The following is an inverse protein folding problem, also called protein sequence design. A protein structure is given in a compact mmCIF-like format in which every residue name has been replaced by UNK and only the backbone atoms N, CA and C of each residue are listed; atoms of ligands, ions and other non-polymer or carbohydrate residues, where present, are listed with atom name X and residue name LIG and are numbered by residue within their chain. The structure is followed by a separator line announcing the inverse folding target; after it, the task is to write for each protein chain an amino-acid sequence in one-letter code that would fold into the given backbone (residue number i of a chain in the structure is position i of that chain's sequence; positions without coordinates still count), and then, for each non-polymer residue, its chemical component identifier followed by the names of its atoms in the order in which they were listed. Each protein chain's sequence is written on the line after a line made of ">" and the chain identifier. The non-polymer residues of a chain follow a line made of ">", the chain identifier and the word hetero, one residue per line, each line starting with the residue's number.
data_IF_640667238459
#
_entry.id   IF_640667238459
#
_cell.length_a   1.000
_cell.length_b   1.000
_cell.length_c   1.000
_cell.angle_alpha   90.00
_cell.angle_beta   90.00
_cell.angle_gamma   90.00
#
_symmetry.space_group_name_H-M   'P 1'
#
loop_
_entity.id
_entity.type
_entity.pdbx_description
1 polymer ?
#
# COMPACT_ATOMS: atom_id res chain seq x y z
N UNK A 1 7.24 2.97 25.63
CA UNK A 1 6.58 3.65 24.45
C UNK A 1 6.73 3.93 22.94
N UNK A 2 7.07 3.40 21.90
CA UNK A 2 7.65 4.10 21.06
C UNK A 2 7.00 4.22 19.39
N UNK A 3 6.70 5.58 19.67
CA UNK A 3 6.04 6.10 18.10
C UNK A 3 6.72 6.20 16.70
N UNK A 4 6.55 6.18 15.86
CA UNK A 4 7.19 6.09 14.22
C UNK A 4 8.31 7.77 14.49
N UNK A 5 7.82 8.51 14.84
CA UNK A 5 8.21 9.85 15.02
C UNK A 5 9.70 9.64 15.83
N UNK A 6 9.53 8.64 17.08
CA UNK A 6 10.78 8.61 17.73
C UNK A 6 11.90 7.54 17.05
N UNK A 7 11.48 7.36 15.84
CA UNK A 7 12.58 6.08 14.69
C UNK A 7 12.84 6.95 13.40
N UNK A 8 12.50 9.01 13.78
CA UNK A 8 12.89 9.20 12.50
C UNK A 8 11.87 9.71 11.49
N UNK A 9 10.73 8.89 11.83
CA UNK A 9 9.97 8.87 10.19
C UNK A 9 8.52 10.15 11.01
N UNK A 10 8.12 11.42 11.06
CA UNK A 10 7.39 12.39 11.42
C UNK A 10 6.45 12.19 10.87
N UNK A 11 4.74 11.35 10.33
CA UNK A 11 4.18 11.80 9.18
C UNK A 11 3.68 13.17 9.17
N UNK A 12 3.64 14.09 10.53
CA UNK A 12 3.34 15.50 9.65
C UNK A 12 3.91 16.09 9.14
N UNK A 13 5.67 15.77 9.39
CA UNK A 13 6.63 16.52 8.02
C UNK A 13 6.51 15.86 6.81
N UNK A 14 6.39 14.93 6.83
CA UNK A 14 5.92 13.96 5.48
C UNK A 14 5.15 14.63 4.76
N UNK A 15 3.99 14.92 5.23
CA UNK A 15 2.39 15.08 5.04
C UNK A 15 2.73 16.85 4.35
N UNK A 16 3.78 17.77 5.16
CA UNK A 16 4.17 18.58 5.04
C UNK A 16 5.03 18.78 3.48
N UNK A 17 6.07 18.00 3.43
CA UNK A 17 7.26 17.85 2.19
C UNK A 17 5.97 17.49 1.03
N UNK A 18 5.13 16.65 1.01
CA UNK A 18 3.96 16.10 0.38
C UNK A 18 2.89 17.20 -0.46
N UNK A 19 2.90 18.20 0.41
CA UNK A 19 2.31 19.88 0.08
C UNK A 19 3.33 20.47 -0.73
N UNK A 20 5.12 20.61 -0.70
CA UNK A 20 5.48 20.91 -0.71
C UNK A 20 5.41 20.80 -2.27
N UNK A 21 5.15 19.30 -2.61
CA UNK A 21 5.75 18.84 -4.06
C UNK A 21 4.41 19.07 -4.73
N UNK A 22 3.26 19.13 -4.11
CA UNK A 22 1.43 19.01 -4.97
C UNK A 22 1.80 20.54 -5.77
N UNK A 23 2.36 21.41 -4.48
CA UNK A 23 2.04 23.21 -5.10
C UNK A 23 3.43 23.55 -5.92
N UNK A 24 4.12 22.56 -6.06
CA UNK A 24 5.43 23.37 -6.90
C UNK A 24 5.45 22.42 -8.61
N UNK A 25 4.97 21.07 -8.35
CA UNK A 25 4.73 20.05 -9.85
C UNK A 25 3.03 19.81 -10.26
N UNK A 26 2.47 21.09 -9.99
CA UNK A 26 1.26 21.20 -10.20
C UNK A 26 1.19 21.34 -11.83
N UNK A 27 0.79 20.21 -12.51
CA UNK A 27 0.73 20.23 -14.10
C UNK A 27 0.29 21.10 -15.27
N UNK A 28 1.10 21.83 -16.10
CA UNK A 28 0.57 22.90 -16.59
C UNK A 28 0.01 22.07 -18.34
N UNK A 29 0.65 20.60 -18.04
CA UNK A 29 -0.66 20.06 -19.89
C UNK A 29 -1.89 19.92 -19.13
N UNK A 30 -2.28 20.00 -20.54
CA UNK A 30 -4.19 19.81 -20.56
C UNK A 30 -4.38 17.92 -21.03
N UNK A 31 -3.44 17.59 -21.00
CA UNK A 31 -3.46 16.01 -21.11
C UNK A 31 -3.39 15.39 -19.61
N UNK A 32 -3.16 16.03 -18.66
CA UNK A 32 -2.92 15.64 -16.73
C UNK A 32 -4.38 15.77 -16.60
N UNK A 33 -4.73 14.37 -16.20
CA UNK A 33 -6.22 14.10 -15.62
C UNK A 33 -5.71 13.96 -14.13
N UNK A 34 -4.82 13.57 -13.55
CA UNK A 34 -4.74 13.10 -11.90
C UNK A 34 -3.32 13.92 -11.74
N UNK A 35 -2.93 14.85 -11.21
CA UNK A 35 -1.41 15.06 -10.54
C UNK A 35 -0.71 14.67 -8.98
N UNK A 36 0.24 15.43 -8.98
CA UNK A 36 0.68 14.40 -7.40
C UNK A 36 -0.44 14.29 -6.48
N UNK A 37 -0.39 13.73 -5.70
CA UNK A 37 -1.51 13.25 -4.79
C UNK A 37 -2.58 12.52 -4.58
N UNK A 38 -2.61 11.29 -5.67
CA UNK A 38 -3.76 10.14 -5.70
C UNK A 38 -2.60 9.24 -5.38
N UNK A 39 -3.04 7.85 -5.73
CA UNK A 39 -2.72 6.43 -5.77
C UNK A 39 -1.40 6.80 -6.87
N UNK A 40 -2.04 7.19 -8.05
CA UNK A 40 -0.38 7.54 -9.28
C UNK A 40 -0.91 8.66 -10.17
N UNK A 41 0.06 9.13 -10.63
CA UNK A 41 -0.05 10.26 -11.82
C UNK A 41 -1.05 9.40 -13.28
N UNK A 42 -2.10 10.47 -13.53
CA UNK A 42 -2.55 9.78 -14.51
C UNK A 42 -2.81 10.71 -15.35
N UNK A 43 -2.42 10.46 -16.82
CA UNK A 43 -2.42 11.49 -18.45
C UNK A 43 -3.90 11.05 -18.88
N UNK A 44 -4.07 11.41 -20.31
CA UNK A 44 -5.33 11.32 -21.43
C UNK A 44 -4.96 10.91 -22.76
N UNK A 45 -4.77 10.04 -23.20
CA UNK A 45 -3.89 9.89 -24.77
C UNK A 45 -5.33 9.14 -25.14
N UNK A 46 -5.79 10.45 -25.93
CA UNK A 46 -7.09 9.73 -27.10
C UNK A 46 -8.69 8.97 -25.77
N UNK A 47 -8.73 7.96 -26.18
CA UNK A 47 -9.93 7.75 -25.46
C UNK A 47 -9.15 6.69 -24.49
N UNK A 48 -8.06 6.64 -24.14
CA UNK A 48 -7.07 5.98 -22.92
C UNK A 48 -6.64 6.93 -21.76
N UNK A 49 -6.86 6.41 -20.82
CA UNK A 49 -6.05 7.20 -19.40
C UNK A 49 -4.75 6.00 -19.08
N UNK A 50 -3.55 6.87 -19.39
CA UNK A 50 -2.15 6.07 -18.88
C UNK A 50 -1.80 6.46 -17.32
N UNK A 51 -1.63 5.43 -16.58
CA UNK A 51 -1.45 6.06 -15.19
C UNK A 51 0.24 4.97 -15.21
N UNK A 52 1.04 6.32 -14.26
CA UNK A 52 2.39 5.98 -14.37
C UNK A 52 2.33 6.37 -12.33
N UNK A 53 3.01 5.10 -11.72
CA UNK A 53 3.63 5.08 -10.15
C UNK A 53 4.88 4.30 -10.15
N UNK A 54 5.43 5.23 -8.67
CA UNK A 54 6.55 4.43 -8.58
C UNK A 54 6.63 4.51 -6.71
N UNK A 55 7.57 3.72 -6.70
CA UNK A 55 7.13 3.15 -5.13
C UNK A 55 8.54 2.55 -4.60
N UNK A 56 8.86 2.50 -3.69
CA UNK A 56 10.01 1.39 -2.86
C UNK A 56 9.74 0.29 -2.08
N UNK A 57 10.64 -0.31 -1.91
CA UNK A 57 10.69 -1.31 -0.85
C UNK A 57 10.67 -0.69 1.26
N UNK A 58 11.28 0.77 0.57
CA UNK A 58 11.73 1.39 1.35
C UNK A 58 12.51 0.02 3.04
N UNK A 59 12.47 0.48 4.31
CA UNK A 59 13.24 -0.11 5.45
C UNK A 59 13.12 -1.54 5.70
N UNK A 60 11.99 -2.17 5.28
CA UNK A 60 11.97 -3.68 4.92
C UNK A 60 13.38 -4.17 3.83
N UNK A 61 13.84 -3.44 3.32
CA UNK A 61 15.02 -4.05 2.43
C UNK A 61 16.22 -4.56 3.69
N UNK A 62 16.44 -3.90 4.50
CA UNK A 62 17.40 -4.06 5.81
C UNK A 62 17.17 -5.16 6.09
N UNK A 63 16.00 -5.30 6.87
CA UNK A 63 15.93 -6.63 7.50
C UNK A 63 15.93 -7.38 6.67
N UNK A 64 15.39 -7.78 5.53
CA UNK A 64 15.55 -8.45 4.71
C UNK A 64 16.90 -9.34 4.49
N UNK A 65 17.98 -8.31 4.14
CA UNK A 65 19.32 -8.19 4.07
C UNK A 65 19.83 -9.22 5.53
N UNK A 66 19.49 -8.74 6.45
CA UNK A 66 19.52 -8.81 7.41
C UNK A 66 19.68 -10.47 7.60
N UNK A 67 18.42 -10.93 7.94
CA UNK A 67 18.11 -12.81 7.25
C UNK A 67 18.79 -13.11 6.32
N UNK A 68 18.74 -12.50 5.36
CA UNK A 68 19.11 -13.57 4.00
C UNK A 68 17.78 -13.86 3.59
N UNK A 69 16.68 -13.38 3.35
CA UNK A 69 15.14 -13.57 3.30
C UNK A 69 15.09 -12.39 2.51
N UNK A 70 15.20 -12.05 0.84
CA UNK A 70 15.29 -11.22 -0.08
C UNK A 70 14.36 -11.63 -1.35
N UNK A 71 13.94 -12.87 -1.06
CA UNK A 71 13.02 -12.87 -2.69
C UNK A 71 11.51 -11.99 -2.48
N UNK A 72 10.70 -12.04 -1.02
CA UNK A 72 9.71 -11.21 -0.91
C UNK A 72 9.61 -9.68 -0.85
N UNK A 73 11.30 -9.13 -0.78
CA UNK A 73 11.39 -7.90 -1.53
C UNK A 73 11.24 -7.81 -2.72
N UNK A 74 11.44 -8.44 -3.37
CA UNK A 74 11.55 -8.17 -4.83
C UNK A 74 9.08 -8.31 -4.97
N UNK A 75 8.84 -9.08 -4.46
CA UNK A 75 7.18 -9.28 -4.71
C UNK A 75 6.81 -8.02 -4.20
N UNK A 76 7.09 -6.94 -2.94
CA UNK A 76 6.66 -6.30 -2.38
C UNK A 76 6.99 -4.63 -3.43
N UNK A 77 8.25 -5.23 -4.17
CA UNK A 77 8.27 -4.24 -5.23
C UNK A 77 7.31 -3.61 -6.27
N UNK A 78 6.95 -4.70 -6.94
CA UNK A 78 5.80 -4.85 -7.47
C UNK A 78 4.36 -4.72 -7.02
N UNK A 79 4.50 -5.04 -5.95
CA UNK A 79 2.91 -5.19 -5.24
C UNK A 79 2.49 -3.16 -4.46
N UNK A 80 3.56 -3.16 -4.16
CA UNK A 80 3.15 -2.12 -4.11
C UNK A 80 2.43 -0.50 -5.22
N UNK A 81 3.57 -1.14 -6.58
CA UNK A 81 2.93 -0.41 -7.77
C UNK A 81 2.07 -0.32 -8.16
N UNK A 82 1.42 -2.54 -8.28
CA UNK A 82 0.41 -2.70 -9.26
C UNK A 82 -0.89 -2.45 -8.42
N UNK A 83 -1.10 -2.24 -7.16
CA UNK A 83 -1.92 -2.15 -6.25
C UNK A 83 -2.14 -0.98 -6.24
N UNK A 84 -1.30 0.48 -6.07
CA UNK A 84 -1.33 1.66 -6.09
C UNK A 84 -2.25 1.86 -7.60
N UNK A 85 -1.57 1.28 -8.84
CA UNK A 85 -2.74 1.41 -10.17
C UNK A 85 -3.82 1.08 -10.46
N UNK A 86 -4.34 -0.14 -9.41
CA UNK A 86 -5.40 -1.14 -9.97
C UNK A 86 -6.37 -0.35 -8.68
N UNK A 87 -6.20 0.13 -7.98
CA UNK A 87 -6.98 1.51 -6.98
C UNK A 87 -7.38 2.34 -7.66
N UNK A 88 -6.76 2.82 -8.56
CA UNK A 88 -7.47 3.76 -9.56
C UNK A 88 -7.96 2.74 -10.84
N UNK A 89 -8.40 1.94 -11.02
CA UNK A 89 -8.84 1.10 -11.95
C UNK A 89 -8.16 0.73 -13.12
N UNK A 90 -6.79 1.15 -13.11
CA UNK A 90 -6.08 1.09 -14.48
C UNK A 90 -5.27 -0.35 -13.98
N UNK A 91 -5.40 -1.18 -15.43
CA UNK A 91 -4.85 -2.76 -15.56
C UNK A 91 -3.40 -1.93 -15.55
N UNK A 92 -2.35 -2.33 -14.32
CA UNK A 92 -1.09 -2.64 -14.67
C UNK A 92 -0.60 -3.38 -15.97
N UNK A 93 0.48 -2.71 -16.79
CA UNK A 93 0.87 -3.34 -18.26
C UNK A 93 2.45 -3.97 -17.75
N UNK A 94 3.27 -2.73 -17.45
CA UNK A 94 4.83 -2.99 -17.86
C UNK A 94 5.17 -2.23 -16.34
N UNK A 95 6.41 -2.73 -15.95
CA UNK A 95 7.24 -2.39 -15.07
C UNK A 95 8.63 -2.49 -15.59
N UNK A 96 9.24 -1.66 -14.84
CA UNK A 96 10.97 -1.25 -14.44
C UNK A 96 11.30 -1.03 -12.87
N UNK A 97 12.53 -1.60 -12.75
CA UNK A 97 12.76 -1.25 -11.28
C UNK A 97 14.14 -0.63 -11.55
N UNK A 98 14.43 -0.41 -10.06
CA UNK A 98 15.72 0.68 -10.04
C UNK A 98 16.14 -0.26 -8.62
N UNK A 99 17.54 -1.17 -8.53
CA UNK A 99 18.50 -1.68 -7.66
C UNK A 99 19.76 -1.00 -7.50
N UNK A 100 20.08 -0.21 -6.13
CA UNK A 100 20.76 0.46 -6.36
C UNK A 100 21.79 -0.14 -4.80
N UNK A 101 22.61 -0.64 -4.90
CA UNK A 101 23.90 -1.58 -4.05
C UNK A 101 25.00 -0.59 -3.77
N UNK A 102 25.31 -0.80 -2.54
CA UNK A 102 26.24 0.09 -1.87
C UNK A 102 28.06 -1.04 -2.41
N UNK A 103 28.05 -2.13 -2.49
CA UNK A 103 28.89 -3.14 -3.45
C UNK A 103 27.87 -4.54 -3.87
N UNK A 104 28.53 -5.24 -4.73
CA UNK A 104 28.16 -6.16 -5.37
C UNK A 104 27.62 -7.04 -4.50
N UNK A 105 26.05 -7.92 -4.21
CA UNK A 105 25.40 -8.96 -3.40
C UNK A 105 24.67 -9.56 -4.30
N UNK A 106 25.32 -10.66 -4.94
CA UNK A 106 24.58 -11.78 -5.93
C UNK A 106 23.59 -12.55 -5.42
N UNK A 107 24.25 -12.74 -3.83
CA UNK A 107 22.54 -13.86 -3.32
C UNK A 107 21.30 -12.90 -2.82
N UNK A 108 21.31 -11.81 -2.30
CA UNK A 108 20.77 -10.81 -2.25
C UNK A 108 19.98 -10.65 -3.72
N UNK A 109 20.65 -10.16 -4.61
CA UNK A 109 20.00 -9.75 -5.58
C UNK A 109 19.32 -10.82 -6.46
N UNK A 110 19.66 -11.81 -6.58
CA UNK A 110 19.26 -13.42 -7.09
C UNK A 110 17.54 -13.58 -6.19
N UNK A 111 17.58 -13.39 -5.48
CA UNK A 111 16.47 -13.22 -4.53
C UNK A 111 15.50 -12.47 -4.72
N UNK A 112 15.87 -11.36 -4.52
CA UNK A 112 15.12 -9.94 -5.09
C UNK A 112 14.71 -10.36 -6.57
N UNK A 113 15.17 -10.69 -7.67
CA UNK A 113 15.23 -11.03 -8.90
C UNK A 113 14.06 -11.88 -9.03
N UNK A 114 13.94 -13.37 -8.25
CA UNK A 114 12.89 -14.78 -8.31
C UNK A 114 11.84 -13.40 -7.82
N UNK A 115 11.80 -12.89 -6.68
CA UNK A 115 10.09 -12.00 -6.39
C UNK A 115 9.83 -11.29 -7.56
N UNK A 116 10.97 -10.14 -7.82
CA UNK A 116 10.41 -9.84 -8.71
C UNK A 116 9.39 -10.02 -10.28
N UNK A 117 10.37 -11.23 -10.32
CA UNK A 117 9.44 -11.84 -11.33
C UNK A 117 8.32 -12.79 -10.81
N UNK A 118 7.84 -13.49 -9.60
CA UNK A 118 7.07 -13.73 -9.01
C UNK A 118 5.71 -13.07 -8.96
N UNK A 119 6.24 -11.57 -8.38
CA UNK A 119 4.98 -10.61 -8.34
C UNK A 119 4.55 -10.07 -9.59
N UNK A 120 5.28 -10.23 -10.58
CA UNK A 120 4.89 -9.72 -11.95
C UNK A 120 4.37 -10.70 -12.84
N UNK A 121 4.70 -12.06 -12.46
CA UNK A 121 3.74 -13.24 -12.92
C UNK A 121 2.00 -12.91 -12.18
N UNK A 122 1.93 -13.39 -10.89
CA UNK A 122 1.05 -13.05 -10.14
C UNK A 122 -0.11 -11.66 -10.75
N UNK A 123 0.74 -10.47 -11.17
CA UNK A 123 0.14 -9.46 -11.40
C UNK A 123 0.06 -9.36 -12.71
N UNK A 124 -0.10 -10.39 -13.94
CA UNK A 124 0.25 -10.45 -15.06
C UNK A 124 0.42 -9.05 -15.77
N UNK A 125 1.94 -8.60 -15.29
CA UNK A 125 2.62 -7.55 -15.53
C UNK A 125 4.06 -7.80 -16.09
N UNK A 126 4.80 -7.29 -17.40
CA UNK A 126 5.97 -7.70 -17.96
C UNK A 126 6.65 -7.11 -17.03
N UNK A 127 8.27 -6.92 -16.30
CA UNK A 127 9.05 -6.41 -16.50
C UNK A 127 10.02 -5.87 -17.93
N UNK A 128 9.59 -4.82 -18.46
CA UNK A 128 10.47 -4.13 -19.49
C UNK A 128 11.59 -3.70 -19.50
N UNK A 129 12.44 -3.71 -18.40
CA UNK A 129 14.08 -2.73 -17.97
C UNK A 129 14.14 -2.73 -16.90
N UNK A 130 14.76 -1.87 -16.16
CA UNK A 130 15.58 -1.75 -14.76
C UNK A 130 16.93 -1.12 -15.15
N UNK A 131 17.35 -1.00 -13.60
CA UNK A 131 18.66 -0.34 -13.15
C UNK A 131 19.52 -0.82 -12.14
N UNK A 132 20.82 -1.13 -12.40
CA UNK A 132 21.45 -1.76 -11.14
C UNK A 132 22.89 -0.80 -11.35
N UNK A 133 22.47 -0.36 -9.81
CA UNK A 133 23.78 0.81 -9.82
C UNK A 133 24.19 0.28 -8.36
N UNK A 134 26.08 0.46 -8.84
CA UNK A 134 26.80 0.00 -7.63
C UNK A 134 27.08 1.87 -7.09
N UNK A 135 26.46 1.65 -5.66
CA UNK A 135 26.95 3.24 -4.96
C UNK A 135 27.55 3.35 -3.64
N UNK A 136 28.77 3.03 -3.69
CA UNK A 136 29.00 3.27 -2.67
C UNK A 136 29.53 4.30 -1.90
N UNK A 137 29.12 4.75 -0.75
CA UNK A 137 29.03 5.88 0.19
C UNK A 137 28.05 6.89 -0.15
N UNK A 138 27.10 6.37 -0.86
CA UNK A 138 26.08 6.83 -0.93
C UNK A 138 24.70 6.05 -0.59
N UNK A 139 24.97 4.60 -1.00
CA UNK A 139 23.50 3.65 -0.43
C UNK A 139 24.22 2.81 0.78
N UNK A 140 23.90 2.43 2.12
CA UNK A 140 24.16 1.97 3.04
C UNK A 140 23.53 0.50 2.75
N UNK A 141 24.11 -1.09 2.39
CA UNK A 141 23.18 -2.12 1.93
C UNK A 141 22.91 -1.71 0.82
N UNK A 142 21.05 -1.88 0.54
CA UNK A 142 20.55 -1.89 -0.80
C UNK A 142 19.46 -1.06 -0.44
N UNK A 143 18.74 -0.36 -1.99
CA UNK A 143 17.72 -0.18 -2.03
C UNK A 143 17.19 -0.24 -3.00
N UNK A 144 15.63 -0.84 -3.50
CA UNK A 144 14.76 -1.25 -3.95
C UNK A 144 13.59 -0.25 -4.35
N UNK A 145 13.67 0.22 -5.89
CA UNK A 145 12.02 0.62 -6.16
C UNK A 145 11.55 0.18 -7.15
N UNK A 146 10.34 0.21 -7.50
CA UNK A 146 9.98 -0.46 -9.03
C UNK A 146 9.17 1.22 -9.32
N UNK A 147 8.82 1.29 -11.39
CA UNK A 147 7.98 2.29 -11.60
C UNK A 147 7.21 1.32 -12.38
N UNK A 148 5.96 1.69 -12.27
CA UNK A 148 4.80 1.03 -12.92
C UNK A 148 3.95 1.44 -13.89
N UNK A 149 3.53 1.25 -15.39
CA UNK A 149 2.57 1.98 -15.98
C UNK A 149 1.25 0.53 -16.08
N UNK A 150 0.17 1.65 -15.99
CA UNK A 150 -1.23 1.31 -16.34
C UNK A 150 -2.06 1.92 -16.93
N UNK A 151 -2.76 1.13 -17.72
CA UNK A 151 -4.02 1.88 -18.42
C UNK A 151 -5.40 1.45 -18.61
N UNK A 152 -6.60 2.15 -18.95
CA UNK A 152 -7.90 2.11 -18.76
C UNK A 152 -8.66 3.19 -19.35
N UNK A 153 -9.70 2.87 -19.69
CA UNK A 153 -11.16 3.66 -20.46
C UNK A 153 -11.79 3.98 -18.91
N UNK A 154 -11.21 3.80 -17.64
CA UNK A 154 -12.63 4.29 -17.19
C UNK A 154 -11.54 4.29 -15.76
N UNK A 155 -12.08 5.75 -14.79
CA UNK A 155 -10.74 5.72 -13.67
C UNK A 155 -11.88 5.65 -12.77
N UNK A 156 -11.37 5.14 -11.36
CA UNK A 156 -11.88 4.69 -9.83
C UNK A 156 -11.50 5.90 -8.98
N UNK A 157 -12.00 6.90 -9.32
CA UNK A 157 -11.26 8.04 -8.72
C UNK A 157 -11.47 8.44 -7.11
N UNK A 158 -13.23 7.64 -6.52
CA UNK A 158 -13.66 7.47 -5.27
C UNK A 158 -14.55 8.96 -5.95
N UNK A 159 -14.94 9.95 -7.34
CA UNK A 159 -15.56 10.98 -7.03
C UNK A 159 -17.30 10.24 -7.32
N UNK A 160 -17.81 9.43 -7.49
CA UNK A 160 -19.04 8.47 -7.27
C UNK A 160 -19.37 7.91 -5.94
N UNK A 161 -18.70 8.02 -4.71
CA UNK A 161 -18.88 7.37 -3.53
C UNK A 161 -19.68 8.52 -3.24
N UNK A 162 -20.65 8.00 -2.45
CA UNK A 162 -21.66 8.90 -1.84
C UNK A 162 -22.09 8.17 -0.79
N UNK A 163 -23.08 9.04 0.61
CA UNK A 163 -23.48 8.50 1.71
C UNK A 163 -24.28 7.43 1.48
N UNK A 164 -24.33 6.32 2.35
CA UNK A 164 -25.24 5.13 2.02
C UNK A 164 -23.97 3.88 1.26
N UNK A 165 -23.38 4.40 0.86
CA UNK A 165 -22.33 3.52 -0.01
C UNK A 165 -21.52 2.19 0.97
N UNK A 166 -21.02 1.09 0.66
CA UNK A 166 -20.52 0.14 1.50
C UNK A 166 -19.13 -0.10 1.43
N UNK A 167 -18.36 -0.45 2.82
CA UNK A 167 -17.10 -0.40 2.71
C UNK A 167 -16.61 -1.71 3.13
N UNK A 168 -15.55 -2.22 1.91
CA UNK A 168 -15.23 -3.66 2.25
C UNK A 168 -13.92 -3.73 2.27
N UNK A 169 -13.61 -4.40 3.35
CA UNK A 169 -11.77 -4.88 3.30
C UNK A 169 -11.61 -6.13 2.79
N UNK A 170 -10.49 -5.97 2.44
CA UNK A 170 -9.41 -7.03 1.68
C UNK A 170 -8.13 -7.42 2.38
N UNK A 171 -8.50 -8.79 3.25
CA UNK A 171 -7.25 -9.07 4.39
C UNK A 171 -6.33 -8.83 3.87
N UNK A 172 -5.18 -8.53 4.81
CA UNK A 172 -3.51 -8.37 4.60
C UNK A 172 -2.98 -9.57 4.99
N UNK A 173 -1.86 -9.73 4.50
CA UNK A 173 -1.37 -11.44 4.60
C UNK A 173 0.05 -11.00 6.03
N UNK A 174 -0.30 -9.69 6.64
CA UNK A 174 0.48 -9.51 7.89
C UNK A 174 1.11 -7.82 7.71
N UNK A 175 2.19 -7.21 7.81
CA UNK A 175 2.41 -5.75 7.88
C UNK A 175 2.74 -5.30 6.83
N UNK A 176 2.87 -5.77 5.76
CA UNK A 176 3.20 -5.80 3.99
C UNK A 176 4.47 -4.82 4.07
N UNK A 177 4.47 -3.34 3.56
CA UNK A 177 5.85 -3.06 3.29
C UNK A 177 5.88 -1.77 4.38
N UNK A 178 5.04 -1.25 5.43
CA UNK A 178 5.07 -0.09 5.81
C UNK A 178 5.20 -0.48 7.52
N UNK A 179 5.97 0.65 7.93
CA UNK A 179 6.34 0.31 9.37
C UNK A 179 7.25 -0.07 9.87
N UNK A 180 8.63 -0.45 8.74
CA UNK A 180 9.41 -1.43 9.38
C UNK A 180 10.36 -0.60 9.80
N UNK A 181 10.70 0.64 9.73
CA UNK A 181 11.76 1.67 10.95
C UNK A 181 11.61 1.48 12.09
N UNK A 182 9.96 1.19 12.30
CA UNK A 182 9.57 0.75 14.11
C UNK A 182 10.04 -0.49 14.45
N UNK A 183 9.30 -1.22 13.41
CA UNK A 183 9.47 -2.93 13.61
C UNK A 183 11.28 -3.08 13.99
N UNK A 184 11.72 -2.89 13.15
CA UNK A 184 13.38 -3.21 13.13
C UNK A 184 13.81 -2.27 14.58
N UNK A 185 13.35 -1.33 14.97
CA UNK A 185 13.93 -0.77 16.46
C UNK A 185 13.17 -1.40 17.70
N UNK A 186 12.34 -2.26 17.58
CA UNK A 186 11.56 -3.06 18.40
C UNK A 186 12.24 -4.22 18.50
N UNK A 187 12.50 -4.77 17.00
CA UNK A 187 13.69 -5.67 17.55
C UNK A 187 15.23 -5.70 17.78
N UNK A 188 16.06 -4.69 17.63
CA UNK A 188 16.90 -4.30 18.05
C UNK A 188 16.87 -3.97 19.50
N UNK A 189 15.65 -3.42 20.10
CA UNK A 189 15.88 -3.28 21.55
C UNK A 189 15.22 -4.85 22.78
N UNK A 190 14.92 -5.51 21.71
CA UNK A 190 14.41 -6.71 22.30
C UNK A 190 12.84 -6.96 22.63
N UNK A 191 12.76 -5.57 22.30
CA UNK A 191 10.79 -5.45 22.86
C UNK A 191 10.14 -6.25 21.78
N UNK A 192 10.22 -6.65 20.80
CA UNK A 192 9.66 -7.13 19.68
C UNK A 192 10.51 -8.79 19.83
N UNK A 193 10.06 -10.06 20.00
CA UNK A 193 10.77 -11.51 19.48
C UNK A 193 9.55 -11.99 18.60
N UNK A 194 9.92 -11.86 16.65
CA UNK A 194 9.05 -12.69 15.94
C UNK A 194 9.77 -13.16 15.06
N UNK A 195 9.58 -14.25 14.99
CA UNK A 195 10.18 -14.61 13.56
C UNK A 195 10.00 -13.76 12.10
N UNK A 196 11.34 -13.87 11.65
CA UNK A 196 11.33 -12.95 10.52
C UNK A 196 10.86 -13.24 9.35
N UNK A 197 10.35 -14.49 9.33
CA UNK A 197 9.48 -14.74 7.85
C UNK A 197 7.96 -14.49 8.16
N UNK A 198 7.62 -14.22 9.58
CA UNK A 198 6.09 -13.51 9.61
C UNK A 198 6.48 -12.29 9.59
N UNK A 199 7.59 -11.59 9.70
CA UNK A 199 8.09 -9.93 9.35
C UNK A 199 7.64 -9.76 7.87
N UNK A 200 8.38 -10.62 7.17
CA UNK A 200 8.53 -10.55 5.99
C UNK A 200 8.06 -11.35 4.78
N UNK A 201 6.68 -11.93 5.18
CA UNK A 201 5.83 -12.05 4.53
C UNK A 201 5.98 -10.88 2.96
N UNK A 202 5.80 -11.15 1.96
CA UNK A 202 5.44 -9.89 0.94
C UNK A 202 3.91 -9.36 0.79
N UNK A 203 4.15 -7.78 0.47
CA UNK A 203 3.00 -7.33 0.69
C UNK A 203 1.92 -8.44 -0.60
N UNK A 204 0.46 -8.59 0.43
CA UNK A 204 -0.38 -8.78 -0.87
C UNK A 204 -0.65 -8.37 -1.82
N UNK A 205 -0.77 -9.06 -3.44
CA UNK A 205 -0.93 -8.53 -4.62
C UNK A 205 -2.59 -8.67 -4.37
N UNK A 206 -3.41 -7.27 -5.37
CA UNK A 206 -4.88 -7.32 -5.16
C UNK A 206 -5.25 -7.14 -6.42
N UNK A 207 -4.55 -7.22 -7.71
CA UNK A 207 -4.99 -7.08 -9.09
C UNK A 207 -5.84 -7.57 -9.56
N UNK A 208 -5.69 -8.52 -9.42
CA UNK A 208 -6.74 -9.90 -10.14
C UNK A 208 -8.19 -9.71 -9.31
N UNK A 209 -8.16 -10.03 -7.89
CA UNK A 209 -9.71 -9.89 -7.14
C UNK A 209 -10.21 -8.83 -7.02
N UNK A 210 -9.53 -7.11 -7.35
CA UNK A 210 -10.39 -5.68 -8.04
C UNK A 210 -11.10 -5.92 -9.30
N UNK A 211 -9.61 -6.40 -10.23
CA UNK A 211 -10.24 -6.75 -11.66
C UNK A 211 -11.34 -6.98 -12.06
N UNK A 212 -11.80 -8.29 -11.54
CA UNK A 212 -12.81 -8.89 -11.31
C UNK A 212 -14.10 -8.00 -10.92
N UNK A 213 -14.04 -7.18 -9.87
CA UNK A 213 -14.81 -6.46 -9.81
C UNK A 213 -15.24 -4.91 -9.64
N UNK A 214 -14.03 -4.57 -10.40
CA UNK A 214 -14.06 -3.22 -11.27
C UNK A 214 -15.37 -2.44 -11.76
N UNK A 215 -16.20 -2.99 -12.42
CA UNK A 215 -17.89 -2.89 -12.65
C UNK A 215 -18.47 -2.37 -11.33
N UNK A 216 -18.13 -3.15 -10.67
CA UNK A 216 -19.18 -2.94 -9.33
C UNK A 216 -18.77 -1.96 -8.42
N UNK A 217 -17.62 -1.70 -8.11
CA UNK A 217 -16.90 -0.79 -7.15
C UNK A 217 -16.92 1.11 -7.76
N UNK A 218 -16.86 1.76 -6.68
CA UNK A 218 -16.97 3.26 -7.28
C UNK A 218 -15.42 3.65 -7.11
N UNK A 219 -14.67 3.04 -5.95
CA UNK A 219 -13.33 2.90 -5.73
C UNK A 219 -12.65 2.04 -4.96
N UNK A 220 -11.43 2.14 -4.94
CA UNK A 220 -10.33 1.33 -4.14
C UNK A 220 -9.14 1.94 -3.45
N UNK A 221 -8.85 1.56 -2.45
CA UNK A 221 -7.80 1.79 -1.95
C UNK A 221 -6.65 1.25 -1.27
N UNK A 222 -5.76 1.11 -1.85
CA UNK A 222 -4.41 0.78 -1.16
C UNK A 222 -4.11 1.04 0.38
N UNK A 223 -4.08 0.30 1.18
CA UNK A 223 -3.62 0.70 2.55
C UNK A 223 -2.33 0.46 2.91
N UNK A 224 -1.50 1.31 2.50
CA UNK A 224 0.00 1.54 2.92
C UNK A 224 0.19 2.18 3.73
N UNK A 225 1.45 3.57 3.72
CA UNK A 225 1.87 4.52 4.61
C UNK A 225 1.60 5.38 4.74
N UNK A 226 0.84 6.05 6.00
CA UNK A 226 -0.11 6.91 6.50
C UNK A 226 -1.36 5.94 6.92
N UNK A 227 -1.71 4.87 6.20
CA UNK A 227 -2.92 4.02 6.87
C UNK A 227 -3.93 4.26 6.08
N UNK A 228 -5.50 4.57 7.27
CA UNK A 228 -6.89 4.56 6.67
C UNK A 228 -6.71 6.18 6.69
N UNK A 229 -5.76 7.08 7.03
CA UNK A 229 -5.65 8.60 6.66
C UNK A 229 -5.95 8.59 5.16
N UNK A 230 -5.09 7.70 4.46
CA UNK A 230 -5.18 7.83 2.76
C UNK A 230 -6.56 7.56 1.97
N UNK A 231 -7.29 7.65 3.23
CA UNK A 231 -8.77 7.51 2.23
C UNK A 231 -9.36 8.74 2.13
N UNK A 232 -8.77 9.81 2.84
CA UNK A 232 -9.10 11.15 2.42
C UNK A 232 -9.19 11.42 0.92
N UNK A 233 -8.31 10.71 0.44
CA UNK A 233 -7.85 10.92 -1.13
C UNK A 233 -8.98 10.42 -1.95
N UNK A 234 -10.48 9.39 -1.29
CA UNK A 234 -11.37 8.56 -2.13
C UNK A 234 -12.56 9.75 -1.95
N UNK A 235 -12.89 10.18 -0.66
CA UNK A 235 -13.81 11.11 -0.78
C UNK A 235 -13.89 11.92 0.62
N UNK A 236 -14.47 13.32 0.20
CA UNK A 236 -14.29 13.94 1.68
C UNK A 236 -15.94 13.72 2.66
N UNK A 237 -16.66 12.51 2.23
CA UNK A 237 -17.94 12.38 3.15
C UNK A 237 -17.26 11.76 4.32
N UNK A 238 -18.37 11.41 5.60
CA UNK A 238 -17.80 10.77 6.44
C UNK A 238 -17.26 9.32 6.20
N UNK A 239 -16.45 8.62 6.80
CA UNK A 239 -16.01 7.24 6.79
C UNK A 239 -16.15 6.30 8.16
N UNK A 240 -17.29 5.87 7.73
CA UNK A 240 -17.00 5.25 9.20
C UNK A 240 -16.92 3.65 9.46
N UNK A 241 -16.04 2.86 9.74
CA UNK A 241 -15.72 2.00 10.07
C UNK A 241 -15.39 0.90 11.10
N UNK A 242 -15.31 -0.43 11.01
CA UNK A 242 -14.94 -1.42 12.37
C UNK A 242 -14.05 -2.23 11.88
N UNK A 243 -13.24 -2.37 13.06
CA UNK A 243 -11.87 -3.58 12.19
C UNK A 243 -12.04 -3.99 13.95
N UNK A 244 -12.79 -5.23 13.85
CA UNK A 244 -12.58 -5.93 15.28
C UNK A 244 -12.07 -6.90 15.41
N UNK A 245 -11.64 -7.55 14.22
CA UNK A 245 -10.41 -8.64 14.43
C UNK A 245 -8.87 -8.22 13.36
N UNK A 246 -8.05 -8.26 14.03
CA UNK A 246 -6.84 -8.35 13.75
C UNK A 246 -5.98 -9.32 14.06
N UNK A 247 -4.80 -9.51 13.12
CA UNK A 247 -3.73 -10.61 13.00
C UNK A 247 -3.08 -10.93 14.20
N UNK A 248 -2.51 -11.94 14.54
CA UNK A 248 -1.21 -11.85 16.03
C UNK A 248 -0.12 -11.14 16.04
N UNK A 249 0.15 -10.66 14.47
CA UNK A 249 1.16 -9.82 14.52
C UNK A 249 1.41 -8.32 14.72
N UNK A 250 -0.29 -7.80 15.12
CA UNK A 250 -0.29 -6.47 15.47
C UNK A 250 -0.57 -6.06 16.62
N UNK A 251 -0.96 -7.54 17.24
CA UNK A 251 -1.46 -7.37 18.92
C UNK A 251 0.14 -7.68 19.79
N UNK A 252 1.03 -8.46 18.71
CA UNK A 252 2.53 -8.16 19.36
C UNK A 252 3.37 -7.31 19.17
N UNK A 253 3.20 -6.32 17.79
CA UNK A 253 3.23 -4.79 17.82
C UNK A 253 3.00 -4.25 19.25
N UNK A 254 1.66 -4.35 19.55
CA UNK A 254 0.97 -3.45 20.55
C UNK A 254 1.87 -3.26 21.98
N UNK A 255 1.69 -4.98 22.10
CA UNK A 255 2.67 -5.69 23.36
C UNK A 255 4.00 -5.28 23.71
N UNK A 256 4.72 -4.91 22.31
CA UNK A 256 6.29 -4.44 22.39
C UNK A 256 5.91 -2.83 22.49
N UNK A 257 5.37 -2.51 22.86
CA UNK A 257 5.18 -0.47 23.37
C UNK A 257 4.52 -0.18 21.90
N UNK A 258 4.27 -0.51 21.08
CA UNK A 258 3.51 0.57 19.86
C UNK A 258 2.09 0.85 20.34
N UNK A 259 1.69 2.35 20.73
CA UNK A 259 0.28 2.77 21.40
C UNK A 259 -0.48 2.52 20.23
N UNK A 260 -1.53 2.34 21.09
CA UNK A 260 -2.99 1.77 20.39
C UNK A 260 -3.20 2.86 19.26
N UNK A 261 -3.75 3.95 19.25
CA UNK A 261 -3.98 5.02 18.41
C UNK A 261 -2.58 5.05 16.73
N UNK A 262 -1.18 5.01 17.44
CA UNK A 262 -0.31 5.11 16.47
C UNK A 262 0.10 3.50 15.17
N UNK A 263 -0.56 2.51 16.38
CA UNK A 263 -1.11 1.24 15.27
C UNK A 263 -2.00 1.65 14.06
N UNK A 264 -2.99 2.33 14.16
CA UNK A 264 -3.92 2.64 13.12
C UNK A 264 -3.43 3.75 12.69
N UNK A 265 -2.26 4.68 12.71
CA UNK A 265 -1.24 5.37 11.76
C UNK A 265 -0.78 4.78 10.78
N UNK A 266 0.25 3.95 11.35
CA UNK A 266 1.12 3.09 10.77
C UNK A 266 0.71 2.26 9.82
N UNK A 267 0.13 1.21 10.63
CA UNK A 267 -0.29 -0.58 9.93
C UNK A 267 -1.42 -0.49 9.35
N UNK A 268 -1.50 -1.43 8.58
CA UNK A 268 -2.80 -1.71 7.55
C UNK A 268 -3.66 -2.59 8.52
N UNK A 269 -3.30 -2.99 9.99
CA UNK A 269 -4.36 -3.80 11.02
C UNK A 269 -4.77 -5.05 10.21
N UNK A 270 -4.85 -5.69 9.64
CA UNK A 270 -5.21 -6.47 8.83
C UNK A 270 -5.79 -6.18 7.64
N UNK A 271 -6.05 -5.29 6.77
CA UNK A 271 -6.33 -4.75 5.91
C UNK A 271 -5.74 -3.94 5.23
N UNK A 272 -5.37 -5.10 3.61
CA UNK A 272 -4.39 -3.74 2.64
C UNK A 272 -5.21 -3.39 1.59
N UNK A 273 -6.43 -3.84 1.14
CA UNK A 273 -7.17 -2.97 0.18
C UNK A 273 -8.92 -2.86 0.55
N UNK A 274 -9.24 -1.67 0.37
CA UNK A 274 -10.58 -1.21 0.69
C UNK A 274 -11.29 -1.12 -0.16
N UNK A 275 -12.24 -1.33 -0.39
CA UNK A 275 -13.30 -1.33 -1.71
C UNK A 275 -14.70 -0.17 -1.47
N UNK A 276 -14.78 0.52 -1.95
CA UNK A 276 -16.16 1.51 -2.14
C UNK A 276 -17.69 1.25 -3.23
N UNK A 277 -18.19 0.71 -2.90
CA UNK A 277 -19.27 0.47 -3.25
C UNK A 277 -21.00 0.60 -2.92
N UNK A 278 -21.92 0.38 -4.11
CA UNK A 278 -23.32 0.15 -4.10
C UNK A 278 -23.66 -0.85 -3.22
N UNK A 279 -24.61 -0.60 -1.85
CA UNK A 279 -25.09 -1.89 -1.18
C UNK A 279 -25.50 -2.58 -1.85
N UNK A 280 -26.41 -2.30 -2.82
CA UNK A 280 -26.62 -3.81 -3.96
C UNK A 280 -25.81 -4.52 -4.28
N UNK A 281 -24.29 -3.98 -4.72
CA UNK A 281 -23.14 -5.24 -5.18
C UNK A 281 -22.54 -5.62 -4.35
N UNK A 282 -22.67 -5.67 -2.67
CA UNK A 282 -22.03 -5.65 -1.46
C UNK A 282 -21.83 -7.08 -1.44
N UNK A 283 -23.00 -8.31 -1.35
CA UNK A 283 -22.56 -9.90 -1.67
C UNK A 283 -21.98 -10.25 -2.78
N UNK A 284 -22.65 -9.66 -3.68
CA UNK A 284 -21.52 -10.04 -5.32
C UNK A 284 -20.14 -9.88 -5.22
N UNK A 285 -19.53 -8.82 -4.54
CA UNK A 285 -17.84 -8.43 -4.38
C UNK A 285 -17.60 -8.87 -3.75
N UNK A 286 -18.26 -9.24 -2.51
CA UNK A 286 -17.79 -10.45 -1.21
C UNK A 286 -17.77 -12.34 -2.16
N UNK A 287 -18.60 -12.00 -2.69
CA UNK A 287 -18.36 -13.46 -3.14
C UNK A 287 -17.27 -13.79 -4.57
N UNK A 288 -16.99 -12.82 -4.83
CA UNK A 288 -16.15 -13.21 -6.41
C UNK A 288 -14.72 -12.27 -5.25
N UNK A 289 -14.74 -11.54 -4.48
CA UNK A 289 -13.47 -11.22 -4.02
C UNK A 289 -12.80 -12.33 -2.88
N UNK A 290 -13.77 -12.85 -2.53
CA UNK A 290 -13.60 -14.46 -1.23
C UNK A 290 -13.18 -15.45 -2.17
N UNK A 291 -13.17 -15.46 -3.18
CA UNK A 291 -12.30 -16.86 -3.88
C UNK A 291 -10.74 -16.57 -4.11
N UNK A 292 -10.17 -15.15 -3.78
CA UNK A 292 -8.95 -14.53 -3.96
C UNK A 292 -8.43 -14.45 -2.62
N UNK A 293 -9.04 -14.07 -1.68
CA UNK A 293 -8.77 -13.57 -0.72
C UNK A 293 -10.27 -13.03 0.29
N UNK A 294 -9.48 -13.54 2.19
CA UNK A 294 -10.40 -12.99 2.58
C UNK A 294 -11.24 -11.67 2.76
N UNK A 295 -12.65 -11.24 2.69
CA UNK A 295 -13.09 -9.93 2.37
C UNK A 295 -14.29 -9.92 3.27
N UNK A 296 -14.66 -8.71 3.82
CA UNK A 296 -15.51 -8.73 4.92
C UNK A 296 -16.19 -7.04 4.61
N UNK A 297 -17.62 -6.58 5.34
CA UNK A 297 -18.06 -5.27 5.29
C UNK A 297 -17.10 -4.96 6.37
N UNK A 298 -17.02 -3.95 5.98
CA UNK A 298 -15.91 -2.78 7.36
C UNK A 298 -17.03 -1.82 7.80
N UNK A 299 -17.88 -1.52 6.65
CA UNK A 299 -19.11 -0.19 7.75
C UNK A 299 -19.38 0.30 6.14
N UNK A 300 -19.37 1.40 6.21
CA UNK A 300 -19.90 2.27 5.32
C UNK A 300 -20.11 3.97 4.98
N UNK A 301 -20.24 4.65 4.41
CA UNK A 301 -20.09 5.84 3.89
C UNK A 301 -21.27 6.93 4.40
N UNK A 302 -20.98 7.89 5.20
CA UNK A 302 -21.98 8.96 5.75
C UNK A 302 -22.25 9.70 5.14
N UNK A 303 -23.05 10.78 6.04
CA UNK A 303 -22.91 12.13 6.16
C UNK A 303 -22.12 12.86 7.25
N UNK A 304 -21.75 14.19 6.77
CA UNK A 304 -20.53 14.64 7.25
C UNK A 304 -18.84 14.31 6.65
N UNK A 305 -18.15 14.81 6.90
CA UNK A 305 -16.72 14.35 7.12
C UNK A 305 -15.94 13.58 8.12
N UNK A 306 -14.44 13.26 7.56
CA UNK A 306 -13.67 12.44 8.72
C UNK A 306 -13.44 10.89 8.19
N UNK A 307 -12.65 10.37 9.38
CA UNK A 307 -12.43 8.93 9.14
C UNK A 307 -12.61 8.40 10.60
N UNK A 308 -13.57 7.26 10.72
CA UNK A 308 -13.60 7.20 12.17
C UNK A 308 -13.50 5.30 12.14
N UNK A 309 -12.52 5.08 12.96
CA UNK A 309 -12.13 3.63 12.93
C UNK A 309 -12.79 3.21 14.18
N UNK A 310 -13.60 2.15 14.56
CA UNK A 310 -13.91 1.33 15.67
C UNK A 310 -12.61 0.11 15.57
N UNK A 311 -12.35 0.34 16.60
CA UNK A 311 -10.81 -0.78 17.16
C UNK A 311 -11.46 -1.85 17.05
N UNK A 312 -10.54 -2.64 16.94
CA UNK A 312 -10.54 -4.47 18.11
C UNK A 312 -10.37 -4.48 19.48
N UNK A 313 -10.36 -2.94 20.26
CA UNK A 313 -10.45 -2.97 21.60
C UNK A 313 -11.62 -1.79 21.91
N UNK A 314 -12.68 -1.94 20.93
CA UNK A 314 -13.89 -0.99 20.74
C UNK A 314 -13.42 0.36 21.21
N UNK A 315 -12.66 0.84 21.16
CA UNK A 315 -12.05 2.52 21.05
C UNK A 315 -12.32 2.73 19.68
N UNK A 316 -12.88 4.63 19.83
CA UNK A 316 -13.07 4.84 18.36
C UNK A 316 -12.05 6.26 18.12
N UNK A 317 -11.55 5.81 16.93
CA UNK A 317 -10.11 6.54 16.61
C UNK A 317 -10.62 7.52 15.64
N UNK A 318 -10.45 8.80 15.89
CA UNK A 318 -10.47 9.76 14.12
C UNK A 318 -9.24 9.98 13.73
N UNK A 319 -8.80 10.21 12.78
CA UNK A 319 -8.07 9.69 12.09
C UNK A 319 -7.60 10.55 10.73
#
# INVERSE_FOLDING_TARGET
>A
VTRYADVGVDLDEVAKLHGIIRNLMSPEKTITVLGPGHYAGVIRLDDIYLGLHTDGVGTKVQLGLSYGITEPLGIDCVAMNVNDLISLGLKPLALVDYIAMESPMEEPLDGIIRGLKAGAAESDVDIVGGETAIMPGVIKGMDLSCSALGASKVLKTGRDVRPGDIIIGLESNGIHSNGFTLVRKLLESGALKEDPKVLLKPTSIYVKPVSEVLSLIKAAAHITGGSFSKLRRITTYKIEMAIENTQDIFLRLEEAGVPHDEMYRVFNMGIGMILFLSKENAEEVLSITGKYVRSNILGQVNQGTGIVVRTHKNVILDL
#
